data_IF_616139471086
#
_entry.id   IF_616139471086
#
_cell.length_a   1.000
_cell.length_b   1.000
_cell.length_c   1.000
_cell.angle_alpha   90.00
_cell.angle_beta   90.00
_cell.angle_gamma   90.00
#
_symmetry.space_group_name_H-M   'P 1'
#
loop_
_entity.id
_entity.type
_entity.pdbx_description
1 polymer ?
#
# COMPACT_ATOMS: atom_id res chain seq x y z
N UNK A 1 1.01 -23.36 6.57
CA UNK A 1 -0.35 -23.42 6.51
C UNK A 1 -0.72 -22.18 6.68
N UNK A 2 -1.56 -21.77 6.07
CA UNK A 2 -2.21 -20.30 5.72
C UNK A 2 -3.59 -20.08 6.24
N UNK A 3 -3.10 -19.02 7.37
CA UNK A 3 -4.80 -18.90 8.03
C UNK A 3 -5.54 -18.05 6.73
N UNK A 4 -7.03 -17.99 6.70
CA UNK A 4 -7.26 -17.29 5.62
C UNK A 4 -8.76 -16.35 6.11
N UNK A 5 -9.10 -15.40 6.28
CA UNK A 5 -10.25 -14.84 7.14
C UNK A 5 -11.12 -13.78 6.14
N UNK A 6 -12.14 -13.34 5.96
CA UNK A 6 -13.19 -12.86 5.04
C UNK A 6 -14.18 -11.53 6.15
N UNK A 7 -14.02 -11.01 5.61
CA UNK A 7 -14.98 -10.11 6.38
C UNK A 7 -15.27 -8.50 5.49
N UNK A 8 -16.52 -7.67 5.35
CA UNK A 8 -16.99 -6.42 5.26
C UNK A 8 -16.35 -4.97 6.17
N UNK A 9 -15.70 -4.80 5.34
CA UNK A 9 -14.97 -3.72 6.28
C UNK A 9 -16.06 -2.39 6.63
N UNK A 10 -17.01 -2.38 6.21
CA UNK A 10 -17.64 -1.02 5.82
C UNK A 10 -17.16 -0.03 5.61
N UNK A 11 -16.09 0.43 4.39
CA UNK A 11 -14.79 1.19 4.17
C UNK A 11 -15.26 1.10 2.63
N UNK A 12 -14.78 2.26 2.15
CA UNK A 12 -14.60 2.01 0.80
C UNK A 12 -13.08 1.46 0.22
N UNK A 13 -12.96 0.78 -0.82
CA UNK A 13 -12.03 0.26 -1.23
C UNK A 13 -10.76 1.56 -1.00
N UNK A 14 -10.67 2.90 -1.53
CA UNK A 14 -9.81 3.90 -1.11
C UNK A 14 -9.32 3.98 0.32
N UNK A 15 -9.91 3.92 1.22
CA UNK A 15 -9.48 3.95 2.53
C UNK A 15 -8.76 2.90 3.22
N UNK A 16 -9.66 1.43 2.50
CA UNK A 16 -8.67 0.35 2.72
C UNK A 16 -7.26 0.00 2.55
N UNK A 17 -6.96 0.64 1.00
CA UNK A 17 -5.92 0.79 0.65
C UNK A 17 -4.92 1.88 1.13
N UNK A 18 -5.70 2.96 1.88
CA UNK A 18 -4.48 3.88 2.79
C UNK A 18 -4.37 3.14 3.77
N UNK A 19 -4.65 2.63 4.55
CA UNK A 19 -4.46 1.62 5.79
C UNK A 19 -3.15 0.57 5.60
N UNK A 20 -3.53 -0.17 4.47
CA UNK A 20 -2.70 -1.11 3.99
C UNK A 20 -1.66 -0.81 3.25
N UNK A 21 -1.58 0.36 3.08
CA UNK A 21 -0.39 1.06 2.02
C UNK A 21 0.78 1.59 3.10
N UNK A 22 -0.11 2.55 4.14
CA UNK A 22 1.17 2.32 5.30
C UNK A 22 1.47 1.95 6.17
N UNK A 23 2.60 0.94 5.30
CA UNK A 23 3.84 0.34 6.42
C UNK A 23 3.77 0.41 7.90
N UNK A 24 4.11 1.30 8.63
CA UNK A 24 4.09 1.86 9.93
C UNK A 24 3.07 1.70 10.44
N UNK A 25 1.91 2.15 9.94
CA UNK A 25 0.48 1.91 10.75
C UNK A 25 0.07 0.50 10.74
N UNK A 26 0.27 -0.17 9.57
CA UNK A 26 -0.18 -1.38 9.05
C UNK A 26 0.57 -2.71 10.11
N UNK A 27 1.69 -2.19 10.13
CA UNK A 27 2.35 -2.90 11.61
C UNK A 27 2.35 -3.05 13.03
N UNK A 28 1.77 -1.40 12.91
CA UNK A 28 1.14 -1.67 14.56
C UNK A 28 -0.22 -1.84 14.52
N UNK A 29 -1.08 -1.94 13.62
CA UNK A 29 -2.21 -2.59 13.29
C UNK A 29 -2.16 -4.22 13.61
N UNK A 30 -1.53 -5.41 12.94
CA UNK A 30 -0.93 -6.07 12.95
C UNK A 30 -0.65 -6.73 14.65
N UNK A 31 -0.30 -5.54 15.63
CA UNK A 31 0.12 -6.12 16.97
C UNK A 31 1.50 -6.57 17.06
N UNK A 32 1.76 -7.48 16.53
CA UNK A 32 3.07 -8.05 16.71
C UNK A 32 4.12 -7.48 15.75
N UNK A 33 4.27 -6.61 14.58
CA UNK A 33 5.07 -6.07 13.77
C UNK A 33 5.41 -4.45 14.33
N UNK A 34 6.75 -4.65 14.69
CA UNK A 34 7.21 -3.23 14.52
C UNK A 34 8.73 -2.67 13.49
N UNK A 35 8.12 -1.81 12.61
CA UNK A 35 9.34 -1.27 11.33
C UNK A 35 10.56 -0.81 12.51
N UNK A 36 11.33 -1.33 11.98
CA UNK A 36 12.81 -0.54 13.16
C UNK A 36 13.48 0.34 11.62
N UNK A 37 13.68 -0.07 10.56
CA UNK A 37 14.78 0.54 9.83
C UNK A 37 14.01 0.26 8.43
N UNK A 38 13.88 1.40 7.46
CA UNK A 38 13.83 1.27 6.16
C UNK A 38 14.95 1.14 5.12
N UNK A 39 14.65 0.61 3.90
CA UNK A 39 16.26 0.75 2.95
C UNK A 39 15.50 1.59 2.33
N UNK A 40 17.02 2.69 2.16
CA UNK A 40 16.57 3.90 1.24
C UNK A 40 17.23 3.14 -0.11
N UNK A 41 16.74 3.81 -1.36
CA UNK A 41 17.28 3.00 -2.69
C UNK A 41 18.24 3.96 -2.72
N UNK A 42 18.18 5.46 -2.40
CA UNK A 42 19.50 6.18 -2.83
C UNK A 42 20.65 6.23 -2.43
N UNK A 43 21.07 5.83 -1.08
CA UNK A 43 22.06 5.28 -0.81
C UNK A 43 22.50 3.97 -0.33
N UNK A 44 21.43 2.87 -0.59
CA UNK A 44 21.41 1.38 -0.87
C UNK A 44 21.72 1.00 0.61
N UNK A 45 21.28 1.70 1.85
CA UNK A 45 21.50 0.51 2.95
C UNK A 45 19.99 1.43 3.75
N UNK A 46 19.76 0.20 4.79
CA UNK A 46 19.04 0.53 5.92
C UNK A 46 19.20 1.74 6.49
N UNK A 47 18.41 2.82 6.84
CA UNK A 47 18.32 4.25 7.54
C UNK A 47 17.29 3.80 8.61
N UNK A 48 17.21 4.86 9.44
CA UNK A 48 15.64 4.81 10.45
C UNK A 48 14.92 5.74 9.75
N UNK A 49 13.43 5.66 9.55
CA UNK A 49 12.17 5.64 8.58
C UNK A 49 12.32 7.28 8.29
N UNK A 50 12.72 8.06 9.31
CA UNK A 50 12.42 9.36 9.18
C UNK A 50 13.54 10.23 8.61
N UNK A 51 14.38 9.48 7.78
CA UNK A 51 15.99 9.75 7.17
C UNK A 51 15.61 8.90 5.75
N UNK A 52 14.63 8.40 5.18
CA UNK A 52 14.38 7.92 3.94
C UNK A 52 14.45 8.88 3.02
N UNK A 53 14.64 8.55 1.82
CA UNK A 53 14.69 9.78 0.75
C UNK A 53 13.62 8.84 -0.43
N UNK A 54 14.35 7.87 -0.62
CA UNK A 54 13.24 6.73 -1.59
C UNK A 54 13.32 5.53 -0.76
N UNK A 55 12.01 5.35 -0.80
CA UNK A 55 11.14 4.00 -0.38
C UNK A 55 10.85 2.91 -1.08
N UNK A 56 11.91 1.79 -1.41
CA UNK A 56 11.55 0.67 -2.29
C UNK A 56 10.72 -0.66 -1.74
N UNK A 57 10.32 0.05 -0.64
CA UNK A 57 9.35 -0.99 -0.34
C UNK A 57 10.04 -2.52 0.30
N UNK A 58 11.28 -2.02 1.55
CA UNK A 58 11.66 -2.78 2.04
C UNK A 58 12.09 -2.46 3.58
N UNK A 59 11.50 -3.48 4.07
CA UNK A 59 11.76 -2.77 5.98
C UNK A 59 12.47 -3.76 6.65
N UNK A 60 13.24 -3.36 7.83
CA UNK A 60 13.88 -3.80 8.65
C UNK A 60 12.57 -3.64 10.14
N UNK A 61 11.74 -5.42 10.19
CA UNK A 61 11.36 -5.41 11.29
C UNK A 61 11.30 -6.12 12.38
N UNK A 62 11.32 -6.21 13.43
CA UNK A 62 10.87 -6.63 14.73
C UNK A 62 9.48 -7.60 14.96
N UNK A 63 9.51 -8.68 15.16
CA UNK A 63 8.14 -9.47 15.19
C UNK A 63 8.47 -9.71 16.89
N UNK A 64 7.16 -9.05 17.45
CA UNK A 64 6.94 -9.14 19.29
C UNK A 64 6.64 -10.40 19.41
N UNK A 65 7.20 -11.16 20.35
CA UNK A 65 7.07 -12.66 20.90
C UNK A 65 6.66 -12.74 22.46
N UNK A 66 5.42 -12.28 22.99
CA UNK A 66 5.60 -12.84 24.40
C UNK A 66 6.05 -13.84 24.76
N UNK A 67 6.65 -14.12 25.74
CA UNK A 67 7.28 -15.75 26.13
C UNK A 67 6.85 -15.71 27.33
N UNK A 68 5.98 -16.25 27.97
CA UNK A 68 5.97 -16.67 29.74
C UNK A 68 6.18 -15.27 30.74
N UNK A 69 5.57 -14.35 30.02
CA UNK A 69 5.94 -12.12 30.99
C UNK A 69 6.61 -11.99 30.26
N UNK A 70 8.09 -12.45 29.70
CA UNK A 70 9.47 -12.10 29.42
C UNK A 70 8.49 -11.51 27.39
N UNK A 71 9.94 -10.73 26.57
CA UNK A 71 9.28 -10.28 25.95
C UNK A 71 10.79 -10.63 24.62
N UNK A 72 10.16 -11.48 23.55
CA UNK A 72 11.67 -12.07 22.68
C UNK A 72 10.96 -10.72 21.54
N UNK A 73 11.97 -10.55 20.67
CA UNK A 73 12.08 -9.76 19.20
C UNK A 73 12.68 -10.83 18.23
N UNK A 74 12.08 -11.64 17.43
CA UNK A 74 12.77 -12.23 16.23
C UNK A 74 12.74 -10.53 15.05
N UNK A 75 14.15 -10.59 14.84
CA UNK A 75 14.26 -9.85 13.45
C UNK A 75 14.46 -10.55 11.77
N UNK A 76 13.45 -9.88 11.13
CA UNK A 76 12.94 -10.26 9.89
C UNK A 76 12.98 -8.66 9.09
N UNK A 77 12.52 -9.51 7.86
CA UNK A 77 12.18 -7.90 6.51
C UNK A 77 11.02 -8.34 6.17
N UNK A 78 10.40 -7.09 6.00
CA UNK A 78 9.32 -6.81 5.21
C UNK A 78 9.42 -6.34 3.80
N UNK A 79 8.33 -7.02 3.05
CA UNK A 79 9.06 -6.79 1.83
C UNK A 79 7.48 -6.19 1.16
N UNK A 80 7.52 -5.04 0.52
CA UNK A 80 6.03 -4.78 0.28
C UNK A 80 6.52 -2.96 0.26
N UNK A 81 4.74 -2.63 0.14
CA UNK A 81 3.24 -3.34 -0.72
C UNK A 81 3.54 -3.48 -2.19
N UNK A 82 3.24 -4.65 -2.84
CA UNK A 82 2.88 -5.66 -3.82
C UNK A 82 1.82 -4.86 -3.93
N UNK A 83 1.17 -4.02 -4.99
CA UNK A 83 -0.22 -3.66 -5.31
C UNK A 83 -0.91 -4.51 -6.82
N UNK A 84 -1.62 -5.13 -6.55
CA UNK A 84 -2.30 -5.28 -7.87
C UNK A 84 -3.31 -5.19 -8.03
N UNK A 85 -4.14 -5.47 -9.09
CA UNK A 85 -5.33 -4.78 -9.03
C UNK A 85 -6.53 -5.19 -8.27
N UNK A 86 -6.73 -6.37 -7.67
CA UNK A 86 -7.75 -6.73 -6.24
C UNK A 86 -7.12 -7.07 -5.53
N UNK A 87 -5.28 -6.71 -4.60
CA UNK A 87 -4.62 -7.15 -3.96
C UNK A 87 -3.39 -5.87 -3.56
N UNK A 88 -3.24 -6.20 -2.01
CA UNK A 88 -2.42 -5.36 -1.49
C UNK A 88 -1.63 -7.16 -1.04
N UNK A 89 0.08 -7.24 -1.22
CA UNK A 89 0.88 -8.52 -0.85
C UNK A 89 1.81 -7.64 -0.39
N UNK A 90 2.27 -8.57 1.36
CA UNK A 90 3.16 -8.24 1.82
C UNK A 90 4.38 -9.15 1.89
N UNK A 91 5.63 -9.56 1.86
CA UNK A 91 6.40 -10.45 2.07
C UNK A 91 7.28 -10.76 3.41
N UNK A 92 7.38 -11.74 4.02
CA UNK A 92 7.96 -11.58 5.38
C UNK A 92 9.15 -12.70 4.84
N UNK A 93 10.25 -12.38 5.13
CA UNK A 93 11.78 -12.98 5.75
C UNK A 93 12.60 -12.70 6.52
N UNK A 94 12.40 -14.27 7.02
CA UNK A 94 12.94 -14.59 8.75
C UNK A 94 14.21 -15.70 8.40
N UNK A 95 15.50 -15.45 8.56
CA UNK A 95 16.26 -16.78 8.02
C UNK A 95 16.07 -17.00 7.13
N UNK A 96 15.68 -16.55 6.24
CA UNK A 96 15.61 -17.39 4.82
C UNK A 96 14.27 -18.56 4.64
N UNK A 97 13.59 -18.11 5.81
CA UNK A 97 12.20 -18.55 5.26
C UNK A 97 11.36 -17.45 4.84
N UNK A 98 10.42 -17.97 4.23
CA UNK A 98 9.23 -16.44 3.49
C UNK A 98 8.04 -17.27 4.28
N UNK A 99 7.49 -15.85 4.44
CA UNK A 99 5.96 -16.09 4.61
C UNK A 99 4.99 -14.99 3.62
N UNK A 100 3.79 -14.32 4.10
CA UNK A 100 2.96 -13.17 3.17
C UNK A 100 1.73 -13.12 4.07
N UNK A 101 1.33 -11.51 3.54
CA UNK A 101 0.61 -10.76 4.66
C UNK A 101 0.00 -10.89 3.25
N UNK A 102 -1.51 -11.22 2.32
CA UNK A 102 -2.03 -10.72 1.08
C UNK A 102 -3.60 -10.20 1.82
N UNK A 103 -4.09 -9.32 1.23
CA UNK A 103 -5.07 -8.52 1.49
C UNK A 103 -6.17 -8.75 -0.52
N UNK A 104 -6.98 -9.20 -0.01
CA UNK A 104 -7.85 -9.11 -1.07
C UNK A 104 -9.20 -8.44 -1.58
N UNK A 105 -9.51 -7.39 -1.99
CA UNK A 105 -10.61 -6.51 -2.02
C UNK A 105 -11.56 -7.09 -3.38
N UNK A 106 -12.15 -7.10 -2.90
CA UNK A 106 -13.75 -7.15 -3.87
C UNK A 106 -14.92 -6.12 -4.44
N UNK A 107 -15.10 -4.80 -3.96
CA UNK A 107 -15.42 -3.98 -3.76
C UNK A 107 -15.53 -2.65 -4.02
N UNK A 108 -15.94 -1.37 -3.56
CA UNK A 108 -15.46 0.18 -3.81
C UNK A 108 -16.26 0.21 -2.71
N UNK A 109 -17.77 0.59 -2.21
CA UNK A 109 -18.16 1.07 -0.92
C UNK A 109 -18.75 0.53 0.21
N UNK A 110 -18.41 -0.43 -0.29
CA UNK A 110 -18.04 -1.36 1.20
C UNK A 110 -17.13 -2.77 0.96
N UNK A 111 -16.09 -2.34 1.16
CA UNK A 111 -14.98 -3.71 1.02
C UNK A 111 -15.08 -4.82 1.13
N UNK A 112 -15.00 -5.78 0.61
CA UNK A 112 -15.21 -7.16 1.18
C UNK A 112 -13.66 -7.46 0.78
N UNK A 113 -13.01 -7.81 2.20
CA UNK A 113 -11.57 -7.75 2.38
C UNK A 113 -11.36 -9.32 2.66
N UNK A 114 -10.46 -10.11 2.34
CA UNK A 114 -10.09 -11.42 2.43
C UNK A 114 -8.61 -11.38 2.72
N UNK A 115 -7.89 -11.48 3.64
CA UNK A 115 -6.97 -11.60 4.47
C UNK A 115 -6.10 -13.35 4.25
N UNK A 116 -5.05 -13.50 3.84
CA UNK A 116 -4.37 -14.79 3.92
C UNK A 116 -3.10 -14.32 4.82
N UNK A 117 -2.49 -14.80 5.64
CA UNK A 117 -1.35 -15.38 6.45
C UNK A 117 -0.83 -16.33 6.46
N UNK A 118 0.43 -16.45 6.23
CA UNK A 118 1.19 -17.33 6.20
C UNK A 118 2.91 -16.53 6.89
N UNK A 119 2.69 -17.20 7.98
CA UNK A 119 4.24 -16.90 8.69
C UNK A 119 5.20 -17.92 8.30
N UNK A 120 6.63 -16.76 8.70
CA UNK A 120 7.73 -17.78 8.79
C UNK A 120 7.72 -18.45 9.81
N UNK A 121 8.52 -20.37 9.89
CA UNK A 121 8.08 -21.13 11.40
C UNK A 121 8.68 -20.23 12.35
N UNK A 122 9.56 -19.37 12.35
CA UNK A 122 10.14 -19.06 13.64
C UNK A 122 9.29 -18.14 13.84
N UNK A 123 7.55 -17.27 13.21
CA UNK A 123 7.38 -16.47 14.16
C UNK A 123 5.85 -17.46 14.76
N UNK A 124 5.65 -18.91 14.21
CA UNK A 124 4.87 -19.48 15.03
C UNK A 124 4.72 -19.92 15.80
N UNK A 125 4.79 -18.74 16.72
CA UNK A 125 4.61 -18.93 18.17
C UNK A 125 3.52 -19.52 18.90
N UNK A 126 3.89 -20.31 20.05
CA UNK A 126 2.43 -20.49 20.40
C UNK A 126 2.51 -19.73 22.23
N UNK A 127 2.01 -18.81 22.85
CA UNK A 127 1.77 -18.84 24.23
C UNK A 127 0.67 -18.69 25.21
N UNK A 128 0.51 -18.78 25.92
CA UNK A 128 -0.59 -19.27 26.98
C UNK A 128 -1.64 -18.29 26.14
N UNK A 129 -2.88 -19.01 25.92
CA UNK A 129 -4.50 -18.12 25.02
C UNK A 129 -3.54 -18.34 23.57
N UNK A 130 -3.08 -18.16 23.16
CA UNK A 130 -3.14 -18.32 21.68
C UNK A 130 -2.12 -19.85 21.21
N UNK A 131 -3.28 -20.15 20.27
CA UNK A 131 -2.82 -21.69 19.76
C UNK A 131 -2.53 -21.55 18.37
N UNK A 132 -2.75 -20.23 17.40
CA UNK A 132 -2.31 -19.87 16.38
C UNK A 132 -2.00 -18.51 16.35
N UNK A 133 -0.95 -18.12 15.49
CA UNK A 133 -0.27 -17.00 15.52
C UNK A 133 -1.11 -15.90 14.55
N UNK A 134 -1.05 -16.72 13.14
CA UNK A 134 -1.84 -16.12 12.15
C UNK A 134 -3.36 -16.33 12.65
N UNK A 135 -3.87 -16.59 13.08
CA UNK A 135 -5.48 -16.36 13.26
C UNK A 135 -5.49 -15.31 14.40
N UNK A 136 -4.44 -15.24 15.45
CA UNK A 136 -4.04 -14.16 16.86
C UNK A 136 -4.39 -12.63 15.82
N UNK A 137 -3.14 -12.43 14.83
CA UNK A 137 -2.97 -11.21 14.21
C UNK A 137 -4.10 -10.84 13.49
N UNK A 138 -4.90 -11.94 12.89
CA UNK A 138 -6.46 -11.30 12.42
C UNK A 138 -7.48 -11.01 13.20
N UNK A 139 -7.61 -11.69 14.06
CA UNK A 139 -8.83 -12.00 14.66
C UNK A 139 -8.84 -10.70 16.11
N UNK A 140 -8.16 -10.79 16.76
CA UNK A 140 -7.45 -10.11 17.67
C UNK A 140 -6.78 -8.52 17.57
N UNK A 141 -5.96 -8.60 16.64
CA UNK A 141 -5.65 -6.91 16.21
C UNK A 141 -5.87 -6.49 15.06
N UNK A 142 -5.94 -7.00 14.30
CA UNK A 142 -6.06 -6.61 12.27
C UNK A 142 -7.53 -6.18 12.65
N UNK A 143 -9.00 -7.40 12.04
CA UNK A 143 -10.32 -7.30 12.59
C UNK A 143 -10.81 -6.11 13.43
N UNK A 144 -10.50 -6.14 15.05
CA UNK A 144 -11.07 -5.05 16.01
C UNK A 144 -10.24 -3.86 15.69
N UNK A 145 -9.60 -3.41 14.93
CA UNK A 145 -9.04 -2.13 14.45
C UNK A 145 -10.12 -1.96 13.33
N UNK A 146 -10.35 -2.60 12.39
CA UNK A 146 -10.80 -2.28 11.02
C UNK A 146 -12.58 -1.71 11.74
N UNK A 147 -13.15 -2.76 12.51
CA UNK A 147 -14.17 -2.18 12.51
C UNK A 147 -14.40 -1.14 13.94
N UNK A 148 -12.99 -0.46 14.70
CA UNK A 148 -12.93 0.68 15.08
C UNK A 148 -13.31 1.93 13.96
N UNK A 149 -11.87 1.50 12.87
CA UNK A 149 -11.75 2.59 11.97
C UNK A 149 -13.01 3.12 10.69
N UNK A 150 -13.91 2.02 10.60
CA UNK A 150 -14.95 2.32 10.54
C UNK A 150 -15.81 3.35 11.05
N UNK A 151 -15.87 3.72 12.08
CA UNK A 151 -16.56 4.36 12.98
C UNK A 151 -15.83 5.73 13.04
N UNK A 152 -14.48 6.11 12.38
CA UNK A 152 -13.92 7.52 12.61
C UNK A 152 -14.61 8.22 11.27
N UNK A 153 -15.43 9.19 10.93
CA UNK A 153 -16.01 10.02 10.13
C UNK A 153 -14.88 10.73 8.88
N UNK A 154 -13.69 10.43 9.02
CA UNK A 154 -12.33 10.90 8.17
C UNK A 154 -11.80 10.14 6.90
N UNK A 155 -12.40 10.60 5.76
CA UNK A 155 -11.37 9.98 4.98
C UNK A 155 -11.51 11.30 4.04
N UNK A 156 -10.59 12.33 4.07
CA UNK A 156 -11.21 13.64 2.85
C UNK A 156 -9.64 14.26 2.33
N UNK A 157 -9.05 13.48 2.20
CA UNK A 157 -7.40 13.50 1.34
C UNK A 157 -7.01 12.68 0.59
N UNK A 158 -6.31 12.79 -0.63
CA UNK A 158 -5.67 12.25 -1.34
C UNK A 158 -4.28 11.48 -0.74
N UNK A 159 -4.10 10.12 -0.59
CA UNK A 159 -3.15 9.77 0.25
C UNK A 159 -1.71 9.20 -0.88
N UNK A 160 -0.63 9.47 -0.40
CA UNK A 160 0.59 8.73 -1.48
C UNK A 160 0.24 7.51 -1.17
N UNK A 161 0.42 6.82 -2.35
CA UNK A 161 0.17 5.09 -2.53
C UNK A 161 1.09 4.51 -2.64
N UNK A 162 2.08 4.87 -3.67
CA UNK A 162 3.50 4.40 -4.24
C UNK A 162 3.97 5.47 -5.10
N UNK A 163 5.68 5.15 -4.86
CA UNK A 163 6.51 5.54 -6.01
C UNK A 163 6.67 4.80 -7.08
N UNK A 164 6.73 4.49 -8.62
CA UNK A 164 6.72 4.02 -10.13
C UNK A 164 7.75 4.55 -10.30
N UNK A 165 8.73 3.81 -10.69
CA UNK A 165 10.13 4.47 -11.92
C UNK A 165 9.88 3.15 -13.29
N UNK A 166 9.50 3.67 -14.40
CA UNK A 166 9.47 3.20 -15.97
C UNK A 166 9.12 3.61 -16.89
N UNK A 167 9.38 3.38 -18.23
CA UNK A 167 8.07 3.97 -19.24
C UNK A 167 6.73 4.14 -18.53
N UNK A 168 6.92 5.30 -19.38
CA UNK A 168 4.96 5.65 -18.57
C UNK A 168 4.39 4.66 -19.25
N UNK A 169 4.15 4.59 -20.33
CA UNK A 169 3.19 3.90 -20.72
C UNK A 169 2.53 2.35 -19.90
N UNK A 170 4.16 1.74 -19.48
CA UNK A 170 3.62 1.04 -18.53
C UNK A 170 3.48 1.50 -17.60
N UNK A 171 3.89 2.51 -16.78
CA UNK A 171 4.00 2.96 -15.55
C UNK A 171 1.77 3.37 -15.58
N UNK A 172 1.31 3.90 -16.72
CA UNK A 172 -0.15 3.80 -16.20
C UNK A 172 -1.16 2.72 -16.43
N UNK A 173 -0.37 1.81 -17.23
CA UNK A 173 -1.23 0.54 -17.80
C UNK A 173 -0.83 0.29 -16.30
N UNK A 174 0.16 -0.19 -15.25
CA UNK A 174 0.34 -0.67 -14.17
C UNK A 174 -0.77 0.26 -13.12
N UNK A 175 -0.45 1.52 -12.90
CA UNK A 175 -1.48 2.38 -12.37
C UNK A 175 -3.12 1.90 -12.45
N UNK A 176 -3.30 1.21 -13.87
CA UNK A 176 -4.86 1.02 -14.56
C UNK A 176 -4.77 0.09 -13.84
N UNK A 177 -4.03 -1.46 -13.82
CA UNK A 177 -4.01 -2.17 -13.50
C UNK A 177 -4.14 -2.10 -11.02
N UNK A 178 -4.50 -1.36 -11.06
CA UNK A 178 -4.80 -1.13 -9.58
C UNK A 178 -6.13 -1.24 -8.98
N UNK A 179 -7.07 -0.87 -9.94
CA UNK A 179 -8.49 -0.74 -9.85
C UNK A 179 -8.57 0.76 -8.63
N UNK A 180 -10.12 0.99 -8.36
CA UNK A 180 -10.34 2.23 -8.07
C UNK A 180 -10.04 3.70 -8.62
N UNK A 181 -9.93 4.98 -7.97
CA UNK A 181 -9.76 6.24 -8.33
C UNK A 181 -8.51 6.70 -7.68
N UNK A 182 -7.44 6.77 -8.74
CA UNK A 182 -5.92 7.37 -8.68
C UNK A 182 -5.41 8.50 -9.41
N UNK A 183 -4.74 8.87 -8.89
CA UNK A 183 -4.15 9.92 -9.58
C UNK A 183 -2.49 9.40 -9.51
N UNK A 184 -2.08 9.69 -10.77
CA UNK A 184 -0.62 9.51 -11.00
C UNK A 184 -0.07 11.13 -11.56
N UNK A 185 1.09 11.15 -10.78
CA UNK A 185 1.68 12.41 -10.89
C UNK A 185 3.26 12.64 -11.09
N UNK A 186 3.46 12.94 -12.53
CA UNK A 186 4.83 12.79 -12.94
C UNK A 186 5.89 14.03 -13.51
N UNK A 187 6.67 14.27 -14.01
CA UNK A 187 7.54 15.26 -14.48
C UNK A 187 8.35 14.92 -15.76
N UNK A 188 7.29 15.58 -17.13
CA UNK A 188 8.38 15.55 -18.23
C UNK A 188 8.48 16.61 -18.84
N UNK A 189 10.18 16.57 -18.73
CA UNK A 189 10.83 17.68 -19.32
C UNK A 189 10.73 18.76 -17.84
N UNK A 190 10.27 19.84 -18.50
CA UNK A 190 10.27 21.03 -17.66
C UNK A 190 8.23 21.44 -16.70
N UNK A 191 7.62 20.38 -17.51
CA UNK A 191 5.80 19.99 -16.91
C UNK A 191 5.45 19.12 -16.18
N UNK A 192 4.85 19.46 -15.35
CA UNK A 192 4.29 18.56 -14.16
C UNK A 192 2.93 17.91 -15.27
N UNK A 193 2.78 16.41 -14.69
CA UNK A 193 1.99 15.77 -15.84
C UNK A 193 1.11 15.25 -14.77
N UNK A 194 -0.38 15.45 -14.94
CA UNK A 194 -1.45 14.63 -13.60
C UNK A 194 -2.20 13.53 -14.85
N UNK A 195 -2.70 12.29 -14.34
CA UNK A 195 -3.18 12.02 -14.90
C UNK A 195 -4.40 11.07 -13.87
N UNK A 196 -5.52 11.29 -13.95
CA UNK A 196 -6.60 10.92 -13.14
C UNK A 196 -6.95 9.47 -13.89
N UNK A 197 -7.31 8.38 -12.91
CA UNK A 197 -7.49 7.35 -13.59
C UNK A 197 -8.73 6.43 -12.57
N UNK A 198 -9.77 6.08 -13.00
CA UNK A 198 -10.77 5.64 -12.46
C UNK A 198 -11.08 4.28 -13.70
N UNK A 199 -11.10 3.91 -12.21
CA UNK A 199 -11.42 1.96 -12.45
C UNK A 199 -10.93 1.67 -13.81
N UNK A 200 -9.25 1.33 -14.03
CA UNK A 200 -8.97 1.07 -14.71
C UNK A 200 -8.44 1.99 -16.13
N UNK A 201 -9.16 3.16 -16.49
CA UNK A 201 -9.74 3.66 -17.47
C UNK A 201 -8.94 5.07 -17.22
N UNK A 202 -8.02 6.07 -17.97
CA UNK A 202 -7.85 7.33 -18.19
C UNK A 202 -9.26 8.09 -17.98
N UNK A 203 -9.47 8.77 -16.76
CA UNK A 203 -10.71 9.98 -16.99
C UNK A 203 -9.95 10.94 -17.77
N UNK A 204 -8.83 11.73 -17.39
CA UNK A 204 -8.70 12.96 -17.12
C UNK A 204 -6.94 13.10 -17.34
N UNK A 205 -6.25 14.10 -18.23
CA UNK A 205 -5.34 14.43 -18.31
C UNK A 205 -4.67 15.84 -18.47
N UNK A 206 -3.51 16.12 -17.45
CA UNK A 206 -3.18 17.47 -17.01
C UNK A 206 -1.46 18.07 -17.54
N UNK A 207 -1.10 18.74 -18.39
CA UNK A 207 -0.30 19.05 -18.14
C UNK A 207 0.07 20.37 -17.75
N UNK A 208 0.68 21.15 -17.01
CA UNK A 208 1.44 22.19 -16.36
C UNK A 208 2.22 22.44 -16.42
N UNK A 209 3.09 23.75 -16.39
CA UNK A 209 4.32 24.54 -16.35
C UNK A 209 4.24 25.74 -17.32
N UNK A 210 5.53 25.39 -18.24
CA UNK A 210 5.73 25.98 -19.65
C UNK A 210 4.60 25.89 -20.62
N UNK A 211 4.25 24.32 -20.73
CA UNK A 211 2.96 24.57 -21.44
C UNK A 211 1.35 24.01 -20.84
N UNK A 212 0.66 24.29 -21.17
CA UNK A 212 -0.72 24.05 -20.75
C UNK A 212 -1.49 23.08 -21.50
N UNK A 213 -2.13 22.02 -21.27
CA UNK A 213 -2.62 21.01 -22.36
C UNK A 213 -3.69 20.18 -21.31
N UNK A 214 -4.86 19.66 -21.92
CA UNK A 214 -5.98 18.89 -21.10
C UNK A 214 -6.76 18.24 -21.46
N UNK A 215 -7.44 17.12 -20.65
CA UNK A 215 -8.16 16.27 -21.96
C UNK A 215 -7.27 15.18 -22.54
N UNK A 216 -7.82 14.92 -23.71
CA UNK A 216 -7.22 13.71 -24.53
C UNK A 216 -5.93 14.32 -25.44
N UNK A 217 -5.86 15.94 -25.63
CA UNK A 217 -4.96 16.40 -26.40
C UNK A 217 -3.95 15.99 -25.24
N UNK A 218 -3.81 15.86 -23.61
CA UNK A 218 -2.41 16.11 -23.03
C UNK A 218 -2.53 14.50 -22.88
N UNK A 219 -3.06 13.83 -22.93
CA UNK A 219 -2.72 12.14 -23.12
C UNK A 219 -2.32 11.94 -23.96
N UNK A 220 -2.52 12.69 -25.50
CA UNK A 220 -1.61 11.71 -26.66
C UNK A 220 -0.54 12.15 -26.69
N UNK A 221 -0.61 13.50 -26.05
CA UNK A 221 1.18 13.79 -25.66
C UNK A 221 1.82 13.48 -25.18
N UNK A 222 1.56 12.72 -23.77
CA UNK A 222 2.08 12.19 -22.74
C UNK A 222 2.41 10.83 -23.61
N UNK A 223 1.28 10.06 -23.97
CA UNK A 223 1.46 8.56 -24.56
C UNK A 223 2.30 8.85 -26.07
N UNK A 224 2.59 9.85 -26.37
CA UNK A 224 3.99 9.85 -27.39
C UNK A 224 5.04 10.29 -26.72
N UNK A 225 5.50 10.01 -25.74
CA UNK A 225 7.07 9.93 -25.32
C UNK A 225 7.09 9.14 -24.67
N UNK A 226 8.84 8.45 -25.02
CA UNK A 226 9.07 7.20 -24.60
C UNK A 226 9.96 7.11 -23.56
N UNK A 227 9.69 8.31 -22.54
CA UNK A 227 10.80 8.85 -21.34
C UNK A 227 10.48 7.63 -20.18
N UNK A 228 11.22 7.40 -19.63
CA UNK A 228 11.55 6.91 -18.46
C UNK A 228 11.36 7.74 -17.04
N UNK A 229 10.37 7.90 -16.42
CA UNK A 229 9.39 8.70 -15.42
C UNK A 229 9.74 7.78 -14.11
N UNK A 230 10.02 9.27 -13.49
CA UNK A 230 9.42 8.38 -11.64
C UNK A 230 8.02 9.05 -11.67
N UNK A 231 6.92 8.44 -11.20
CA UNK A 231 5.53 8.49 -10.94
C UNK A 231 5.19 8.46 -9.39
N UNK A 232 4.96 9.80 -9.23
CA UNK A 232 3.95 9.28 -8.03
C UNK A 232 2.22 9.15 -8.24
N UNK A 233 2.14 8.31 -7.14
CA UNK A 233 0.56 7.43 -7.25
C UNK A 233 -0.03 7.77 -6.39
N UNK A 234 -1.35 8.33 -6.09
CA UNK A 234 -1.92 8.85 -4.65
C UNK A 234 -3.45 8.19 -4.80
N UNK A 235 -4.23 7.68 -4.00
CA UNK A 235 -5.48 6.99 -4.20
C UNK A 235 -6.76 8.64 -3.90
N UNK A 236 -7.84 8.57 -4.66
CA UNK A 236 -8.84 9.54 -4.52
C UNK A 236 -9.63 9.07 -3.87
N UNK A 237 -10.29 9.60 -2.68
CA UNK A 237 -11.46 9.15 -2.12
C UNK A 237 -12.79 9.46 -3.44
N UNK A 238 -13.63 9.00 -3.14
CA UNK A 238 -14.65 8.46 -4.34
C UNK A 238 -15.51 10.15 -3.91
N UNK A 239 -15.66 11.20 -3.14
CA UNK A 239 -16.24 12.40 -2.88
C UNK A 239 -15.96 13.23 -4.08
N UNK A 240 -14.26 13.42 -4.15
CA UNK A 240 -13.76 14.30 -4.26
C UNK A 240 -13.75 15.44 -6.32
N UNK A 241 -13.85 14.02 -7.23
CA UNK A 241 -13.54 14.96 -8.25
C UNK A 241 -13.91 15.90 -8.83
N UNK A 242 -15.34 16.08 -8.31
CA UNK A 242 -16.32 17.38 -8.05
C UNK A 242 -15.56 18.49 -7.82
N UNK A 243 -14.23 18.54 -6.93
CA UNK A 243 -13.84 19.62 -6.87
C UNK A 243 -12.51 20.55 -7.49
N UNK A 244 -11.69 19.12 -7.66
CA UNK A 244 -10.34 19.62 -8.37
C UNK A 244 -10.45 20.04 -9.69
N UNK A 245 -12.01 20.57 -10.35
CA UNK A 245 -11.97 21.15 -11.47
C UNK A 245 -11.51 22.67 -11.83
N UNK A 246 -10.83 23.37 -10.86
CA UNK A 246 -10.82 24.69 -10.83
C UNK A 246 -9.19 25.37 -10.41
#
# INVERSE_FOLDING_TARGET
>A
MTYTYSFSTGLTRCAVEELLTDVIRLSGVLGHFMVLMAYDRESGKLVHVGRVNDFPGKYLIGFIVPENEEIDVVKGYLEGPEIGQDYIEYRLVVNDHLGHIRFTMDSDEDTLLTVDVELPQELKVTFKDIDDMEEHIIKDHFFPYMEKFRNRSIYQTPFFTLKLNGKLKDVIEKVMSMGGKKLLKTRINENVVKIFIDDGKVDFCLIYGKKVAMGNEALKEVLETDNVIDATVYSIPVEEMVMIMI
#
